data_IF_903059323236
#
_entry.id   IF_903059323236
#
_cell.length_a   1.000
_cell.length_b   1.000
_cell.length_c   1.000
_cell.angle_alpha   90.00
_cell.angle_beta   90.00
_cell.angle_gamma   90.00
#
_symmetry.space_group_name_H-M   'P 1'
#
loop_
_entity.id
_entity.type
_entity.pdbx_description
1 polymer ?
#
# COMPACT_ATOMS: atom_id res chain seq x y z
N UNK A 1 -10.90 -14.48 -13.94
CA UNK A 1 -10.75 -14.86 -12.64
C UNK A 1 -9.84 -15.55 -12.06
N UNK A 2 -11.17 -16.83 -12.12
CA UNK A 2 -10.48 -18.27 -11.52
C UNK A 2 -9.30 -18.70 -12.09
N UNK A 3 -9.50 -18.64 -13.31
CA UNK A 3 -7.97 -19.50 -14.12
C UNK A 3 -6.88 -18.52 -14.40
N UNK A 4 -6.80 -17.38 -13.77
CA UNK A 4 -5.65 -15.91 -13.15
C UNK A 4 -5.13 -16.19 -11.59
N UNK A 5 -6.49 -17.19 -10.83
CA UNK A 5 -5.79 -17.12 -9.20
C UNK A 5 -5.08 -18.65 -9.54
N UNK A 6 -5.68 -19.29 -10.20
CA UNK A 6 -5.00 -20.69 -9.96
C UNK A 6 -4.23 -21.13 -10.75
N UNK A 7 -3.24 -20.04 -11.92
CA UNK A 7 -2.22 -19.85 -12.51
C UNK A 7 -1.23 -19.38 -11.51
N UNK A 8 -1.85 -17.79 -10.94
CA UNK A 8 -0.79 -17.22 -9.76
C UNK A 8 -0.79 -18.09 -8.52
N UNK A 9 -1.50 -18.71 -7.82
CA UNK A 9 -1.70 -19.96 -6.75
C UNK A 9 -0.11 -20.74 -7.14
N UNK A 10 -0.26 -21.97 -8.46
CA UNK A 10 1.19 -21.92 -9.07
C UNK A 10 1.93 -21.92 -9.02
N UNK A 11 2.11 -20.16 -9.64
CA UNK A 11 3.41 -19.66 -9.48
C UNK A 11 4.12 -19.07 -8.12
N UNK A 12 3.19 -19.07 -7.11
CA UNK A 12 3.42 -18.71 -6.21
C UNK A 12 3.95 -19.77 -5.25
N UNK A 13 3.38 -20.91 -5.52
CA UNK A 13 3.47 -22.55 -4.41
C UNK A 13 5.09 -22.99 -4.82
N UNK A 14 5.61 -22.29 -6.48
CA UNK A 14 6.85 -22.71 -7.04
C UNK A 14 7.46 -21.67 -6.68
N UNK A 15 7.76 -20.18 -6.15
CA UNK A 15 7.96 -19.26 -5.57
C UNK A 15 8.91 -19.85 -3.96
N UNK A 16 10.27 -20.92 -3.73
CA UNK A 16 10.67 -20.82 -2.98
C UNK A 16 11.70 -19.95 -2.28
N UNK A 17 11.81 -20.43 -1.02
CA UNK A 17 12.73 -18.80 -0.23
C UNK A 17 13.96 -19.10 -0.86
N UNK A 18 14.50 -19.72 -1.70
CA UNK A 18 15.54 -20.09 -2.11
C UNK A 18 16.01 -18.97 -3.15
N UNK A 19 14.58 -18.63 -4.35
CA UNK A 19 14.75 -17.83 -5.28
C UNK A 19 14.30 -16.26 -4.49
N UNK A 20 14.00 -15.81 -3.51
CA UNK A 20 13.93 -14.55 -2.95
C UNK A 20 15.14 -14.56 -2.48
N UNK A 21 15.79 -15.49 -1.76
CA UNK A 21 16.99 -15.41 -1.36
C UNK A 21 18.15 -15.36 -2.12
N UNK A 22 18.26 -15.59 -3.60
CA UNK A 22 19.04 -15.42 -4.57
C UNK A 22 19.65 -13.79 -4.78
N UNK A 23 17.90 -13.30 -4.88
CA UNK A 23 18.11 -11.18 -4.58
C UNK A 23 19.02 -10.85 -3.98
N UNK A 24 18.71 -11.16 -2.59
CA UNK A 24 19.65 -11.16 -1.25
C UNK A 24 21.26 -11.31 -1.75
N UNK A 25 21.15 -12.45 -2.42
CA UNK A 25 22.59 -12.99 -2.87
C UNK A 25 23.54 -11.94 -3.94
N UNK A 26 22.59 -11.19 -4.41
CA UNK A 26 23.28 -9.96 -5.79
C UNK A 26 23.99 -8.97 -5.47
N UNK A 27 25.23 -9.09 -5.76
CA UNK A 27 26.14 -8.47 -5.34
C UNK A 27 26.05 -6.66 -5.08
N UNK A 28 25.45 -6.67 -6.16
CA UNK A 28 25.14 -4.52 -6.44
C UNK A 28 23.77 -3.99 -5.77
N UNK A 29 22.89 -5.24 -5.31
CA UNK A 29 21.81 -5.19 -4.56
C UNK A 29 22.18 -4.81 -3.17
N UNK A 30 23.13 -5.94 -2.49
CA UNK A 30 23.73 -5.95 -1.19
C UNK A 30 24.59 -4.61 -0.90
N UNK A 31 25.12 -4.45 -1.67
CA UNK A 31 26.22 -2.99 -1.40
C UNK A 31 24.80 -1.74 -1.67
N UNK A 32 24.03 -1.81 -2.26
CA UNK A 32 23.24 -0.72 -2.28
C UNK A 32 22.21 -0.87 -1.17
N UNK A 33 21.79 -1.57 -0.99
CA UNK A 33 21.06 -2.06 0.33
C UNK A 33 21.59 -1.60 1.44
N UNK A 34 23.29 -1.79 2.13
CA UNK A 34 23.91 -1.44 3.17
C UNK A 34 24.09 0.40 3.18
N UNK A 35 24.09 0.83 2.20
CA UNK A 35 24.23 1.86 1.93
C UNK A 35 22.73 2.62 1.71
N UNK A 36 21.91 2.33 1.25
CA UNK A 36 20.97 3.47 1.59
C UNK A 36 20.48 3.49 2.91
N UNK A 37 20.71 2.83 3.94
CA UNK A 37 20.35 2.86 5.56
C UNK A 37 21.07 3.98 6.28
N UNK A 38 21.90 4.67 5.33
CA UNK A 38 23.11 5.36 5.69
C UNK A 38 22.94 7.01 5.14
N UNK A 39 22.27 8.36 5.60
CA UNK A 39 22.48 9.68 5.48
C UNK A 39 23.07 9.67 4.38
N UNK A 40 22.87 10.11 2.78
CA UNK A 40 24.01 10.64 1.78
C UNK A 40 25.11 9.30 1.35
N UNK A 41 24.16 8.41 1.72
CA UNK A 41 25.05 6.83 1.24
C UNK A 41 25.13 6.92 0.07
N UNK A 42 24.11 7.50 -0.89
CA UNK A 42 23.54 6.71 -2.47
C UNK A 42 24.59 8.10 -3.37
N UNK A 43 24.98 9.41 -2.25
CA UNK A 43 26.11 10.03 -3.29
C UNK A 43 27.42 9.69 -4.11
N UNK A 44 27.45 10.03 -5.16
CA UNK A 44 28.57 9.84 -6.47
C UNK A 44 29.76 9.04 -5.78
N UNK A 45 29.74 9.76 -4.47
CA UNK A 45 31.47 9.87 -3.57
C UNK A 45 31.25 8.26 -2.88
N UNK A 46 30.08 7.88 -2.44
CA UNK A 46 30.26 7.04 -1.51
C UNK A 46 29.74 5.40 -2.04
N UNK A 47 28.93 5.96 -3.19
CA UNK A 47 28.74 4.38 -3.85
C UNK A 47 28.76 4.73 -5.22
N UNK A 48 30.55 4.34 -5.53
CA UNK A 48 30.79 4.92 -7.30
C UNK A 48 30.50 3.54 -8.12
N UNK A 49 29.80 2.43 -7.75
CA UNK A 49 29.71 1.29 -8.42
C UNK A 49 28.05 1.57 -8.88
N UNK A 50 26.74 2.61 -7.81
CA UNK A 50 26.00 2.84 -8.38
C UNK A 50 25.92 3.91 -9.43
N UNK A 51 27.04 5.45 -9.04
CA UNK A 51 26.80 6.12 -9.74
C UNK A 51 27.46 5.12 -11.21
N UNK A 52 28.15 4.47 -11.17
CA UNK A 52 29.06 3.73 -12.91
C UNK A 52 27.67 2.92 -13.45
N UNK A 53 26.64 2.46 -12.21
CA UNK A 53 25.75 1.75 -13.02
C UNK A 53 24.71 3.05 -13.68
N UNK A 54 24.78 4.04 -12.90
CA UNK A 54 23.70 5.01 -13.76
C UNK A 54 24.45 5.53 -14.98
N UNK A 55 25.28 5.57 -15.34
CA UNK A 55 26.02 6.11 -16.72
C UNK A 55 25.75 4.62 -17.66
N UNK A 56 25.30 3.86 -17.55
CA UNK A 56 24.64 2.21 -18.15
C UNK A 56 23.63 3.09 -19.26
N UNK A 57 23.66 2.81 -20.09
CA UNK A 57 22.97 2.71 -21.50
C UNK A 57 20.96 2.61 -20.60
N UNK A 58 20.30 3.56 -20.91
CA UNK A 58 18.98 3.10 -20.80
C UNK A 58 18.11 1.45 -20.90
N UNK A 59 18.86 0.93 -21.56
CA UNK A 59 18.37 -0.24 -22.06
C UNK A 59 19.06 -1.44 -21.62
N UNK A 60 20.15 -1.07 -20.95
CA UNK A 60 20.87 -1.93 -20.42
C UNK A 60 20.62 -2.03 -18.92
N UNK A 61 20.26 -0.95 -18.13
CA UNK A 61 20.11 -0.53 -16.47
C UNK A 61 18.46 -1.41 -16.86
N UNK A 62 17.77 -0.88 -17.42
CA UNK A 62 16.14 -1.51 -18.16
C UNK A 62 16.19 -3.28 -17.93
N UNK A 63 17.11 -3.72 -18.95
CA UNK A 63 17.41 -5.45 -18.34
C UNK A 63 17.64 -6.10 -16.88
N UNK A 64 18.39 -5.32 -16.60
CA UNK A 64 18.96 -5.78 -15.32
C UNK A 64 18.20 -5.47 -14.22
N UNK A 65 17.32 -4.27 -14.03
CA UNK A 65 15.88 -4.25 -13.65
C UNK A 65 15.18 -5.59 -13.63
N UNK A 66 14.91 -5.80 -14.84
CA UNK A 66 13.39 -6.58 -15.22
C UNK A 66 14.39 -7.77 -14.73
N UNK A 67 15.74 -8.43 -14.63
CA UNK A 67 15.74 -9.82 -14.11
C UNK A 67 16.09 -9.77 -12.54
N UNK A 68 16.05 -8.85 -11.91
CA UNK A 68 16.27 -8.50 -10.69
C UNK A 68 14.36 -8.43 -10.33
N UNK A 69 13.61 -8.16 -11.11
CA UNK A 69 12.23 -8.24 -10.93
C UNK A 69 11.78 -9.71 -11.18
N UNK A 70 12.00 -10.38 -11.84
CA UNK A 70 11.42 -11.57 -12.55
C UNK A 70 11.19 -12.61 -11.38
N UNK A 71 11.89 -12.38 -10.56
CA UNK A 71 11.83 -13.68 -9.75
C UNK A 71 10.69 -13.21 -8.51
N UNK A 72 10.41 -12.07 -8.40
CA UNK A 72 9.22 -11.15 -7.42
C UNK A 72 7.69 -10.86 -8.34
N UNK A 73 7.94 -10.62 -9.23
CA UNK A 73 6.75 -10.45 -10.25
C UNK A 73 5.53 -11.84 -9.80
N UNK A 74 5.45 -12.76 -9.72
CA UNK A 74 4.28 -13.29 -9.39
C UNK A 74 3.96 -12.75 -7.98
N UNK A 75 4.63 -12.66 -7.11
CA UNK A 75 4.54 -12.24 -5.48
C UNK A 75 3.68 -10.95 -5.85
N UNK A 76 4.02 -9.69 -6.96
CA UNK A 76 3.29 -8.54 -7.49
C UNK A 76 1.83 -9.10 -7.90
N UNK A 77 1.84 -9.80 -8.89
CA UNK A 77 0.68 -10.27 -9.32
C UNK A 77 -0.42 -10.65 -8.85
N UNK A 78 0.07 -11.58 -8.07
CA UNK A 78 -0.62 -12.00 -6.83
C UNK A 78 -1.47 -10.97 -5.95
N UNK A 79 -0.42 -9.94 -5.18
CA UNK A 79 -0.64 -8.83 -4.57
C UNK A 79 -2.17 -8.10 -5.19
N UNK A 80 -1.41 -7.81 -5.93
CA UNK A 80 -2.55 -6.91 -7.05
C UNK A 80 -3.56 -7.34 -7.41
N UNK A 81 -4.09 -8.96 -7.81
CA UNK A 81 -5.40 -9.65 -7.75
C UNK A 81 -5.93 -10.01 -6.07
N UNK A 82 -4.99 -9.92 -5.41
CA UNK A 82 -6.04 -9.93 -3.68
C UNK A 82 -6.50 -8.38 -3.53
N UNK A 83 -6.12 -7.42 -3.86
CA UNK A 83 -6.11 -5.82 -3.29
C UNK A 83 -7.50 -5.80 -4.36
N UNK A 84 -7.26 -6.25 -5.60
CA UNK A 84 -8.11 -6.19 -6.55
C UNK A 84 -9.53 -6.84 -6.15
N UNK A 85 -9.84 -7.80 -6.18
CA UNK A 85 -10.70 -8.95 -5.31
C UNK A 85 -11.23 -8.37 -4.11
N UNK A 86 -10.44 -7.63 -2.90
CA UNK A 86 -10.80 -7.15 -1.51
C UNK A 86 -11.52 -5.91 -1.98
N UNK A 87 -11.12 -4.96 -2.62
CA UNK A 87 -11.21 -3.58 -3.34
C UNK A 87 -12.83 -3.64 -4.09
N UNK A 88 -13.05 -4.90 -4.75
CA UNK A 88 -14.49 -4.63 -5.33
C UNK A 88 -15.53 -5.35 -4.62
N UNK A 89 -15.26 -6.11 -3.40
CA UNK A 89 -16.06 -7.12 -2.61
C UNK A 89 -15.96 -5.72 -1.66
N UNK A 90 -17.05 -4.97 -2.26
CA UNK A 90 -17.14 -3.60 -1.10
C UNK A 90 -19.00 -3.43 -0.69
N UNK A 91 -19.10 -3.08 0.55
CA UNK A 91 -19.99 -2.43 0.67
C UNK A 91 -20.05 -0.89 0.57
N UNK A 92 -20.81 0.30 -0.21
CA UNK A 92 -20.11 1.38 -0.19
C UNK A 92 -21.86 1.87 0.42
N UNK A 93 -21.13 3.00 1.05
CA UNK A 93 -22.38 3.90 1.69
C UNK A 93 -22.23 5.73 1.54
N UNK A 94 -23.34 6.25 1.73
CA UNK A 94 -22.74 7.78 2.00
C UNK A 94 -22.98 7.88 3.90
N UNK A 95 -21.80 8.58 4.77
CA UNK A 95 -22.22 8.89 5.46
C UNK A 95 -21.63 10.70 6.07
N UNK A 96 -22.10 11.03 7.31
CA UNK A 96 -22.06 12.30 7.72
C UNK A 96 -21.20 12.19 8.89
N UNK A 97 -20.07 12.58 9.27
CA UNK A 97 -19.26 12.75 10.58
C UNK A 97 -19.72 13.69 11.04
N UNK A 98 -20.63 13.86 12.08
CA UNK A 98 -21.14 14.62 12.80
C UNK A 98 -19.64 15.55 13.63
N UNK A 99 -19.97 16.87 13.72
CA UNK A 99 -18.18 17.90 14.12
C UNK A 99 -17.09 17.55 13.58
N UNK A 100 -17.31 16.90 12.67
CA UNK A 100 -15.79 15.88 11.95
C UNK A 100 -15.54 15.11 12.55
N UNK A 101 -16.16 14.33 13.25
CA UNK A 101 -16.79 12.82 14.17
C UNK A 101 -16.91 11.76 13.62
N UNK A 102 -16.89 10.51 13.42
CA UNK A 102 -18.02 9.44 12.98
C UNK A 102 -17.25 8.33 13.50
N UNK A 103 -18.05 7.37 13.84
CA UNK A 103 -17.89 5.79 14.42
C UNK A 103 -19.02 4.83 13.82
N UNK A 104 -18.07 3.84 13.88
CA UNK A 104 -18.57 2.69 13.30
C UNK A 104 -18.59 1.40 14.08
N UNK A 105 -19.85 0.90 14.68
CA UNK A 105 -19.57 -0.55 14.90
C UNK A 105 -19.81 -1.79 13.77
N UNK A 106 -18.35 -2.65 13.47
CA UNK A 106 -18.18 -3.54 12.61
C UNK A 106 -18.89 -5.02 13.65
N UNK A 107 -19.71 -5.41 12.50
CA UNK A 107 -20.72 -6.60 12.32
C UNK A 107 -19.36 -7.96 12.40
N UNK A 108 -19.36 -8.71 13.97
CA UNK A 108 -18.24 -9.49 14.59
C UNK A 108 -18.10 -10.86 13.71
N UNK A 109 -19.47 -10.93 12.35
CA UNK A 109 -19.78 -11.74 11.90
C UNK A 109 -19.15 -11.84 10.47
N UNK A 110 -18.61 -10.48 10.19
CA UNK A 110 -18.01 -9.96 8.88
C UNK A 110 -16.73 -9.79 9.30
N UNK A 111 -15.92 -10.42 8.52
CA UNK A 111 -14.75 -10.33 8.54
C UNK A 111 -14.13 -9.25 7.15
N UNK A 112 -14.19 -7.70 7.88
CA UNK A 112 -13.34 -6.37 7.38
C UNK A 112 -11.72 -6.38 7.04
N UNK A 113 -11.83 -6.14 5.61
CA UNK A 113 -10.22 -6.37 5.41
C UNK A 113 -9.55 -4.97 4.92
N UNK A 114 -10.21 -4.11 4.53
CA UNK A 114 -10.13 -2.45 3.79
C UNK A 114 -10.67 -1.62 4.49
N UNK A 115 -10.65 -0.60 4.78
CA UNK A 115 -12.01 0.51 5.47
C UNK A 115 -11.20 1.32 4.38
N UNK A 116 -12.45 2.27 3.35
CA UNK A 116 -11.91 3.09 2.85
C UNK A 116 -12.63 4.49 2.80
N UNK A 117 -12.62 5.91 3.29
CA UNK A 117 -12.83 7.11 3.25
C UNK A 117 -12.78 7.99 1.54
N UNK A 118 -13.68 8.21 1.46
CA UNK A 118 -13.79 8.78 -0.16
C UNK A 118 -14.10 10.35 -0.46
N UNK A 119 -13.28 11.28 -0.46
CA UNK A 119 -13.61 12.43 -0.56
C UNK A 119 -12.98 13.29 -1.40
N UNK A 120 -13.66 14.38 -2.09
CA UNK A 120 -13.46 15.65 -2.90
C UNK A 120 -11.80 15.63 -2.82
N UNK A 121 -10.60 16.18 -3.47
CA UNK A 121 -9.30 16.14 -3.38
C UNK A 121 -9.38 17.82 -2.85
N UNK A 122 -10.58 18.67 -3.37
CA UNK A 122 -10.22 19.93 -3.09
C UNK A 122 -11.19 20.35 -1.27
N UNK A 123 -11.47 19.24 -0.45
CA UNK A 123 -11.57 19.40 0.79
C UNK A 123 -10.96 19.91 1.63
N UNK A 124 -11.35 20.83 2.60
CA UNK A 124 -10.43 21.89 3.39
C UNK A 124 -9.55 20.24 4.23
N UNK A 125 -10.17 19.16 4.56
CA UNK A 125 -10.05 18.41 6.02
C UNK A 125 -9.68 17.04 5.07
N UNK A 126 -8.82 16.36 6.09
CA UNK A 126 -8.01 15.32 5.83
C UNK A 126 -8.50 14.04 7.07
N UNK A 127 -9.10 12.97 6.72
CA UNK A 127 -9.69 11.83 7.88
C UNK A 127 -8.41 11.09 8.36
N UNK A 128 -8.37 11.11 9.51
CA UNK A 128 -7.69 10.17 10.71
C UNK A 128 -8.65 8.93 10.88
N UNK A 129 -7.92 7.76 10.64
CA UNK A 129 -8.67 6.45 10.87
C UNK A 129 -7.82 5.85 11.95
N UNK A 130 -9.09 5.78 13.25
CA UNK A 130 -8.87 4.75 14.01
C UNK A 130 -9.33 2.99 14.36
N UNK A 131 -8.94 1.89 13.87
CA UNK A 131 -9.52 0.66 14.11
C UNK A 131 -9.00 -0.03 14.91
N UNK A 132 -10.13 -0.98 15.51
CA UNK A 132 -10.06 -2.14 16.44
C UNK A 132 -10.69 -2.99 16.08
N UNK A 133 -10.89 -3.96 16.64
CA UNK A 133 -11.62 -5.74 16.21
C UNK A 133 -13.04 -5.24 16.09
N UNK A 134 -13.85 -4.38 17.19
CA UNK A 134 -15.55 -4.40 16.74
C UNK A 134 -15.67 -3.17 16.31
N UNK A 135 -15.03 -1.97 16.16
CA UNK A 135 -15.08 -0.84 15.59
C UNK A 135 -13.94 -0.02 15.34
N UNK A 136 -14.34 1.46 14.41
CA UNK A 136 -13.54 1.85 13.70
C UNK A 136 -13.85 3.47 14.04
N UNK A 137 -12.77 4.55 14.07
CA UNK A 137 -13.34 6.31 14.22
C UNK A 137 -12.93 6.85 13.43
N UNK A 138 -13.53 7.41 12.61
CA UNK A 138 -12.78 8.70 11.77
C UNK A 138 -12.95 10.14 11.98
N UNK A 139 -11.82 10.53 12.87
CA UNK A 139 -11.63 12.13 12.72
C UNK A 139 -11.27 12.92 11.55
N UNK A 140 -12.08 13.93 11.18
CA UNK A 140 -12.02 14.55 10.22
C UNK A 140 -11.26 16.17 10.73
N UNK A 141 -9.87 16.56 10.27
CA UNK A 141 -8.62 17.33 10.45
C UNK A 141 -8.62 18.25 9.65
N UNK A 142 -8.79 19.67 9.71
CA UNK A 142 -8.42 20.88 9.51
C UNK A 142 -7.03 21.28 9.57
N UNK A 143 -6.26 21.91 8.64
CA UNK A 143 -5.02 22.26 8.40
C UNK A 143 -4.83 23.40 7.85
N UNK A 144 -5.42 24.66 8.71
CA UNK A 144 -5.75 26.02 8.32
C UNK A 144 -4.36 26.35 8.22
N UNK A 145 -3.19 26.57 9.14
CA UNK A 145 -1.99 27.17 9.43
C UNK A 145 -0.64 26.19 9.13
N UNK A 146 0.34 26.14 9.00
CA UNK A 146 1.40 25.90 8.51
C UNK A 146 2.04 25.47 9.81
N UNK A 147 2.08 26.81 10.75
CA UNK A 147 2.34 26.33 12.14
C UNK A 147 1.75 26.18 13.36
N UNK A 148 0.76 25.52 13.03
CA UNK A 148 -0.70 25.35 14.14
C UNK A 148 -1.01 24.05 14.03
N UNK A 149 -0.78 23.32 15.18
CA UNK A 149 -1.50 21.87 15.25
C UNK A 149 -2.71 21.56 14.43
N UNK A 150 -2.86 20.66 13.82
CA UNK A 150 -4.20 20.31 13.04
C UNK A 150 -5.32 19.77 14.06
N UNK A 151 -6.49 20.76 13.96
CA UNK A 151 -7.33 20.66 14.72
C UNK A 151 -8.80 20.18 14.23
N UNK A 152 -9.62 19.36 15.27
CA UNK A 152 -10.38 18.40 14.22
C UNK A 152 -12.10 19.60 14.10
N UNK A 153 -12.67 19.54 12.35
CA UNK A 153 -12.90 19.86 12.08
C UNK A 153 -14.48 20.41 13.33
N UNK A 154 -14.84 21.26 12.98
CA UNK A 154 -16.42 21.47 13.95
C UNK A 154 -17.36 21.46 12.76
N UNK A 155 -17.28 21.35 11.63
CA UNK A 155 -18.69 21.07 10.05
C UNK A 155 -18.83 19.86 10.31
N UNK A 156 -20.02 19.57 9.58
CA UNK A 156 -20.57 17.94 9.36
C UNK A 156 -19.94 17.72 8.07
N UNK A 157 -19.38 16.51 8.04
CA UNK A 157 -18.07 16.26 7.03
C UNK A 157 -19.19 15.17 6.23
N UNK A 158 -19.22 15.07 4.94
CA UNK A 158 -20.40 14.37 4.19
C UNK A 158 -19.00 13.40 3.74
N UNK A 159 -18.90 12.26 3.27
CA UNK A 159 -18.11 11.40 3.00
C UNK A 159 -18.90 10.35 2.34
N UNK A 160 -18.26 9.41 1.33
CA UNK A 160 -18.37 7.86 1.08
C UNK A 160 -17.47 7.08 1.64
N UNK A 161 -18.35 6.13 2.63
CA UNK A 161 -17.86 5.11 3.13
C UNK A 161 -17.57 3.64 2.52
N UNK A 162 -16.54 2.91 1.89
CA UNK A 162 -16.62 1.54 1.49
C UNK A 162 -16.01 0.81 2.34
N UNK A 163 -16.49 -0.08 3.23
CA UNK A 163 -16.40 -1.70 3.71
C UNK A 163 -15.82 -2.51 2.53
N UNK A 164 -14.74 -3.13 2.62
CA UNK A 164 -14.22 -4.25 1.80
C UNK A 164 -14.52 -5.50 2.57
N UNK A 165 -15.21 -6.43 2.30
CA UNK A 165 -15.45 -7.53 3.40
C UNK A 165 -14.78 -8.32 2.25
N UNK A 166 -14.56 -9.57 2.85
CA UNK A 166 -14.16 -11.16 2.16
C UNK A 166 -15.66 -11.93 2.49
N UNK A 167 -15.67 -11.80 1.52
CA UNK A 167 -17.47 -13.02 1.54
C UNK A 167 -16.58 -14.44 1.20
N UNK A 168 -16.24 -15.02 2.22
CA UNK A 168 -16.40 -16.51 2.40
C UNK A 168 -17.68 -16.95 1.96
N UNK A 169 -17.70 -17.05 0.65
CA UNK A 169 -18.91 -17.91 0.67
C UNK A 169 -18.43 -19.61 0.81
N UNK A 170 -19.39 -20.29 1.47
CA UNK A 170 -19.28 -21.62 2.36
C UNK A 170 -19.71 -22.40 1.17
#
# INVERSE_FOLDING_TARGET
LLIQTTTLLKQLTKLDNETIHSLAKNYFLNILRQRTNIVGGTVSCDSPIFHHWLQQSPKSRQTQLNEWLAPVLPLYEATQLVLYLIRNSVNISQQSAMSGFYRQILNGDTTYQLIQVVMLPEHPCYPQISSGKQRFTIRFFEYPQVNQPPMQSQQDINFELRCCMMSIEH
#
